data_IF_568932899519
#
_entry.id   IF_568932899519
#
_cell.length_a   1.000
_cell.length_b   1.000
_cell.length_c   1.000
_cell.angle_alpha   90.00
_cell.angle_beta   90.00
_cell.angle_gamma   90.00
#
_symmetry.space_group_name_H-M   'P 1'
#
loop_
_entity.id
_entity.type
_entity.pdbx_description
1 polymer ?
#
# COMPACT_ATOMS: atom_id res chain seq x y z
N UNK A 1 -20.50 34.50 -5.39
CA UNK A 1 -21.65 33.24 -5.07
C UNK A 1 -21.14 33.34 -3.41
N UNK A 2 -20.31 32.56 -3.03
CA UNK A 2 -20.54 32.47 -1.21
C UNK A 2 -20.61 33.89 -0.83
N UNK A 3 -20.22 35.20 -0.73
CA UNK A 3 -20.72 36.36 -0.03
C UNK A 3 -22.32 36.66 0.01
N UNK A 4 -23.05 36.25 -0.99
CA UNK A 4 -24.51 36.65 -1.32
C UNK A 4 -24.98 35.72 -0.40
N UNK A 5 -24.81 34.04 0.08
CA UNK A 5 -25.30 33.52 0.32
C UNK A 5 -25.10 33.78 1.88
N UNK A 6 -24.42 34.70 2.37
CA UNK A 6 -24.18 34.94 3.65
C UNK A 6 -25.02 36.08 4.15
N UNK A 7 -25.50 36.89 3.11
CA UNK A 7 -26.07 37.98 3.89
C UNK A 7 -27.90 37.76 4.06
N UNK A 8 -28.19 36.61 3.60
CA UNK A 8 -29.52 36.05 3.49
C UNK A 8 -29.96 34.93 4.23
N UNK A 9 -29.14 34.20 5.01
CA UNK A 9 -29.55 33.06 5.66
C UNK A 9 -28.87 33.04 7.43
N UNK A 10 -29.79 32.81 8.09
CA UNK A 10 -29.88 32.61 9.54
C UNK A 10 -29.35 31.00 9.90
N UNK A 11 -29.75 29.97 8.98
CA UNK A 11 -28.85 28.83 9.79
C UNK A 11 -27.36 28.77 10.12
N UNK A 12 -26.79 28.76 11.23
CA UNK A 12 -25.67 28.58 11.96
C UNK A 12 -25.12 27.88 10.97
N UNK A 13 -23.43 28.62 10.75
CA UNK A 13 -22.27 27.53 10.71
C UNK A 13 -21.87 26.64 11.43
N UNK A 14 -21.98 25.49 10.97
CA UNK A 14 -20.78 24.49 11.91
C UNK A 14 -19.22 24.70 11.57
N UNK A 15 -18.82 24.22 12.52
CA UNK A 15 -17.23 23.97 12.11
C UNK A 15 -16.98 23.08 10.67
N UNK A 16 -17.95 22.61 10.15
CA UNK A 16 -18.23 21.75 8.99
C UNK A 16 -17.84 22.96 7.84
N UNK A 17 -18.11 23.87 7.65
CA UNK A 17 -18.33 24.78 6.64
C UNK A 17 -16.70 25.00 6.35
N UNK A 18 -15.13 24.70 7.80
CA UNK A 18 -13.90 25.47 7.49
C UNK A 18 -13.63 23.81 7.17
N UNK A 19 -14.20 22.69 7.56
CA UNK A 19 -13.85 21.34 7.83
C UNK A 19 -13.36 20.77 5.89
N UNK A 20 -14.78 20.85 5.58
CA UNK A 20 -14.92 21.21 4.19
C UNK A 20 -14.36 21.86 3.15
N UNK A 21 -13.98 22.79 3.54
CA UNK A 21 -13.43 24.48 2.89
C UNK A 21 -11.73 23.76 2.77
N UNK A 22 -11.44 23.36 3.83
CA UNK A 22 -9.85 23.02 4.32
C UNK A 22 -9.68 21.36 3.38
N UNK A 23 -10.29 20.76 3.41
CA UNK A 23 -10.41 18.96 3.04
C UNK A 23 -10.75 19.31 1.27
N UNK A 24 -10.95 20.51 0.55
CA UNK A 24 -11.24 20.88 -0.89
C UNK A 24 -10.21 21.79 -1.42
N UNK A 25 -9.40 22.09 0.17
CA UNK A 25 -7.69 22.87 -0.91
C UNK A 25 -8.53 24.39 -0.75
N UNK A 26 -9.32 24.68 -0.64
CA UNK A 26 -10.27 25.64 -1.06
C UNK A 26 -9.86 27.16 0.40
N UNK A 27 -8.76 27.36 0.01
CA UNK A 27 -7.87 28.14 0.65
C UNK A 27 -8.51 29.89 0.79
N UNK A 28 -8.81 30.51 0.01
CA UNK A 28 -9.66 31.67 -0.11
C UNK A 28 -11.24 31.89 1.02
N UNK A 29 -11.41 30.35 0.78
CA UNK A 29 -13.08 30.05 1.74
C UNK A 29 -12.64 29.82 3.12
N UNK A 30 -11.35 29.08 3.02
CA UNK A 30 -10.79 29.29 4.81
C UNK A 30 -10.17 30.39 5.23
N UNK A 31 -9.41 31.48 4.40
CA UNK A 31 -9.38 32.82 4.77
C UNK A 31 -10.59 33.72 4.81
N UNK A 32 -11.54 33.56 4.28
CA UNK A 32 -13.17 33.77 4.65
C UNK A 32 -13.73 33.46 5.85
N UNK A 33 -13.84 32.51 5.70
CA UNK A 33 -14.78 31.78 7.28
C UNK A 33 -14.07 32.34 8.54
N UNK A 34 -12.34 32.33 8.56
CA UNK A 34 -11.66 32.63 9.19
C UNK A 34 -11.66 34.18 10.18
N UNK A 35 -11.61 34.89 9.31
CA UNK A 35 -12.01 36.64 9.31
C UNK A 35 -13.11 36.95 9.85
N UNK A 36 -14.14 36.40 8.71
CA UNK A 36 -15.72 36.88 9.10
C UNK A 36 -16.65 35.57 10.22
N UNK A 37 -16.30 34.35 10.50
CA UNK A 37 -16.98 33.38 11.57
C UNK A 37 -16.16 33.38 12.75
N UNK A 38 -16.33 32.89 13.85
CA UNK A 38 -16.06 32.63 15.27
C UNK A 38 -16.38 31.08 15.68
N UNK A 39 -17.10 29.88 14.31
CA UNK A 39 -17.08 28.72 15.12
C UNK A 39 -16.00 28.02 14.90
N UNK A 40 -15.36 28.26 14.15
CA UNK A 40 -13.59 27.73 13.30
C UNK A 40 -13.72 26.50 13.11
N UNK A 41 -12.71 25.52 12.96
CA UNK A 41 -12.86 24.33 12.46
C UNK A 41 -12.38 23.22 14.00
N UNK A 42 -12.51 21.98 13.63
CA UNK A 42 -11.77 20.69 14.15
C UNK A 42 -10.07 20.30 14.25
N UNK A 43 -9.97 20.00 14.24
CA UNK A 43 -8.26 18.91 14.00
C UNK A 43 -9.02 18.22 12.78
N UNK A 44 -9.86 17.83 12.29
CA UNK A 44 -9.99 17.52 10.86
C UNK A 44 -9.79 18.21 10.02
N UNK A 45 -10.01 19.43 10.07
CA UNK A 45 -9.53 20.30 8.58
C UNK A 45 -8.45 20.19 8.13
N UNK A 46 -7.48 20.44 9.35
CA UNK A 46 -6.04 19.92 9.20
C UNK A 46 -5.71 18.73 8.83
N UNK A 47 -5.70 17.83 9.34
CA UNK A 47 -5.91 16.24 8.99
C UNK A 47 -5.95 15.72 7.49
N UNK A 48 -7.42 16.45 7.27
CA UNK A 48 -7.94 16.62 5.92
C UNK A 48 -7.34 16.99 4.93
N UNK A 49 -7.06 18.20 5.09
CA UNK A 49 -5.96 19.33 4.48
C UNK A 49 -4.70 18.60 4.09
N UNK A 50 -3.88 17.47 4.95
CA UNK A 50 -2.93 16.96 4.72
C UNK A 50 -3.18 15.92 4.41
N UNK A 51 -4.07 15.02 4.09
CA UNK A 51 -4.50 13.85 3.44
C UNK A 51 -4.27 14.54 1.92
N UNK A 52 -5.07 15.09 1.60
CA UNK A 52 -5.60 15.74 0.01
C UNK A 52 -4.26 16.40 -0.43
N UNK A 53 -3.15 16.59 0.72
CA UNK A 53 -2.10 17.82 -0.14
C UNK A 53 -1.93 18.94 0.00
N UNK A 54 -2.95 19.68 0.58
CA UNK A 54 -3.37 20.86 0.63
C UNK A 54 -2.25 22.12 1.45
N UNK A 55 -1.06 21.93 0.93
CA UNK A 55 -0.30 22.63 1.52
C UNK A 55 -0.62 23.89 2.15
N UNK A 56 -0.79 24.72 1.44
CA UNK A 56 -1.08 26.16 1.58
C UNK A 56 -2.28 26.13 2.65
N UNK A 57 -3.62 25.59 3.15
CA UNK A 57 -4.37 25.16 3.78
C UNK A 57 -3.71 24.74 5.01
N UNK A 58 -2.69 23.49 5.18
CA UNK A 58 -2.32 23.50 6.02
C UNK A 58 -1.12 24.16 7.08
N UNK A 59 -0.58 24.88 6.20
CA UNK A 59 0.32 26.00 6.43
C UNK A 59 -0.86 27.44 7.36
N UNK A 60 -1.85 27.79 6.48
CA UNK A 60 -2.96 28.98 7.19
C UNK A 60 -3.38 28.33 8.28
N UNK A 61 -3.96 26.98 8.52
CA UNK A 61 -4.52 26.33 9.42
C UNK A 61 -3.48 26.32 10.43
N UNK A 62 -1.94 25.60 10.40
CA UNK A 62 -1.34 26.21 11.51
C UNK A 62 -0.77 27.65 11.80
N UNK A 63 -0.71 28.40 11.10
CA UNK A 63 -0.63 29.83 11.57
C UNK A 63 -1.39 30.59 12.43
N UNK A 64 -2.87 30.21 12.10
CA UNK A 64 -4.22 31.15 12.37
C UNK A 64 -5.23 30.33 13.22
N UNK A 65 -4.74 29.38 13.43
CA UNK A 65 -6.01 27.95 14.27
C UNK A 65 -5.19 27.49 15.25
N UNK A 66 -5.70 27.04 16.08
CA UNK A 66 -5.20 26.60 17.68
C UNK A 66 -5.70 24.92 17.78
N UNK A 67 -6.29 24.77 17.21
CA UNK A 67 -6.98 23.59 17.06
C UNK A 67 -6.36 22.18 16.90
N UNK A 68 -5.20 22.52 15.90
CA UNK A 68 -3.78 21.53 15.16
C UNK A 68 -4.62 20.16 14.58
N UNK A 69 -3.64 19.68 14.30
CA UNK A 69 -3.81 18.65 13.88
C UNK A 69 -3.78 16.90 15.10
N UNK A 70 -3.97 15.91 14.83
CA UNK A 70 -3.90 14.45 14.97
C UNK A 70 -2.47 14.09 14.22
N UNK A 71 -1.77 13.16 14.67
CA UNK A 71 -0.75 11.78 14.43
C UNK A 71 -1.34 11.38 12.74
N UNK A 72 -2.37 11.61 12.63
CA UNK A 72 -2.99 10.96 11.74
C UNK A 72 -2.96 11.82 10.28
N UNK A 73 -3.10 13.57 10.76
CA UNK A 73 -2.13 13.98 9.47
C UNK A 73 -0.87 13.84 9.14
N UNK A 74 0.36 13.33 9.59
CA UNK A 74 1.47 12.38 8.90
C UNK A 74 0.74 11.66 8.48
N UNK A 75 0.53 10.34 8.91
CA UNK A 75 0.12 9.31 8.39
C UNK A 75 -0.62 8.95 7.37
N UNK A 76 -2.03 10.20 7.12
CA UNK A 76 -2.89 10.41 5.71
C UNK A 76 -1.54 10.77 4.57
N UNK A 77 -0.88 11.96 4.96
CA UNK A 77 -0.05 12.72 4.11
C UNK A 77 1.23 11.81 3.32
N UNK A 78 1.64 10.89 4.52
CA UNK A 78 2.30 9.62 3.92
C UNK A 78 2.00 8.96 3.16
N UNK A 79 0.79 7.81 3.32
CA UNK A 79 -0.09 7.55 2.42
C UNK A 79 -0.04 8.09 1.52
N UNK A 80 -0.56 9.15 0.82
CA UNK A 80 -0.97 9.70 -0.10
C UNK A 80 0.07 10.58 -1.46
N UNK A 81 1.34 9.87 -0.48
CA UNK A 81 2.55 10.75 -1.07
C UNK A 81 3.08 12.24 -1.00
N UNK A 82 2.21 12.97 0.45
CA UNK A 82 2.54 14.35 -0.01
C UNK A 82 3.70 14.82 1.25
N UNK A 83 4.55 14.87 0.19
CA UNK A 83 5.87 14.82 1.16
C UNK A 83 6.49 16.38 1.28
N UNK A 84 5.92 16.93 0.74
CA UNK A 84 6.03 18.66 1.43
C UNK A 84 5.31 18.65 2.64
N UNK A 85 3.47 17.95 2.60
CA UNK A 85 2.90 18.19 3.90
C UNK A 85 3.63 17.12 4.89
N UNK A 86 4.39 16.16 4.67
CA UNK A 86 5.05 15.58 5.95
C UNK A 86 6.22 16.15 6.66
N UNK A 87 7.24 16.50 5.57
CA UNK A 87 7.75 17.93 5.97
C UNK A 87 7.95 18.83 6.92
N UNK A 88 6.18 19.42 5.99
CA UNK A 88 5.81 20.86 6.74
C UNK A 88 5.60 20.28 8.61
N UNK A 89 4.46 19.20 8.68
CA UNK A 89 4.19 18.99 9.80
C UNK A 89 5.19 18.38 10.82
N UNK A 90 6.21 17.77 10.07
CA UNK A 90 7.43 17.29 11.02
C UNK A 90 8.23 18.17 11.36
N UNK A 91 8.55 19.48 10.68
CA UNK A 91 9.19 20.45 11.22
C UNK A 91 8.39 21.69 12.43
N UNK A 92 7.45 21.49 12.51
CA UNK A 92 6.35 21.95 13.39
C UNK A 92 5.53 21.88 14.61
N UNK A 93 5.86 20.05 14.48
CA UNK A 93 5.23 19.78 15.98
C UNK A 93 5.92 18.17 16.27
N UNK A 94 5.60 17.97 17.64
CA UNK A 94 6.51 16.86 18.80
C UNK A 94 5.85 16.04 18.41
N UNK A 95 4.47 15.78 18.12
CA UNK A 95 3.96 14.42 18.28
C UNK A 95 3.91 13.34 17.43
N UNK A 96 4.29 13.66 16.53
CA UNK A 96 5.01 12.15 15.90
C UNK A 96 4.19 11.87 14.89
N UNK A 97 4.50 10.50 14.08
CA UNK A 97 3.43 10.04 13.58
C UNK A 97 3.19 8.43 14.25
N UNK A 98 2.25 7.65 13.32
CA UNK A 98 2.38 6.30 13.59
C UNK A 98 3.11 5.53 12.71
N UNK A 99 3.52 3.96 13.11
CA UNK A 99 3.81 3.05 11.74
C UNK A 99 2.76 2.97 10.60
N UNK A 100 1.76 3.79 10.57
CA UNK A 100 0.63 3.89 9.41
C UNK A 100 1.31 4.69 8.74
N UNK A 101 1.92 5.74 8.74
CA UNK A 101 2.70 6.12 7.65
C UNK A 101 3.84 5.66 6.87
N UNK A 102 4.18 4.94 7.13
CA UNK A 102 5.67 4.25 6.64
C UNK A 102 5.23 3.13 6.32
N UNK A 103 3.96 2.30 6.26
CA UNK A 103 3.20 1.14 5.93
C UNK A 103 2.59 1.75 4.75
N UNK A 104 1.82 3.04 4.90
CA UNK A 104 1.01 3.26 4.19
C UNK A 104 1.52 4.03 2.79
N UNK A 105 3.00 4.80 2.75
CA UNK A 105 4.13 5.10 2.01
C UNK A 105 4.24 4.26 0.94
N UNK A 106 5.24 2.97 1.62
CA UNK A 106 5.49 2.06 0.88
C UNK A 106 3.96 1.10 0.14
N UNK A 107 2.70 0.93 0.50
CA UNK A 107 2.08 0.62 0.44
C UNK A 107 1.58 1.08 -0.56
N UNK A 108 1.52 2.13 -1.00
CA UNK A 108 1.71 3.45 -2.20
C UNK A 108 3.12 3.37 -3.03
N UNK A 109 4.12 3.11 -2.83
CA UNK A 109 5.00 3.27 -3.61
C UNK A 109 5.91 4.75 -3.46
N UNK A 110 5.25 5.48 -2.31
CA UNK A 110 5.85 6.78 -2.45
C UNK A 110 7.24 6.92 -1.45
N UNK A 111 8.53 6.01 -2.29
CA UNK A 111 9.81 5.76 -1.67
C UNK A 111 10.17 7.13 -1.31
N UNK A 112 9.87 8.36 -1.89
CA UNK A 112 10.73 9.49 -1.38
C UNK A 112 10.34 10.03 0.15
N UNK A 113 8.94 9.66 0.58
CA UNK A 113 8.26 9.81 2.01
C UNK A 113 8.65 8.58 2.69
N UNK A 114 8.93 7.40 2.35
CA UNK A 114 9.30 6.16 2.87
C UNK A 114 10.84 6.72 3.42
N UNK A 115 12.00 7.15 2.61
CA UNK A 115 13.05 7.41 2.67
C UNK A 115 13.35 8.90 3.46
N UNK A 116 12.38 9.76 3.67
CA UNK A 116 12.34 10.93 4.59
C UNK A 116 11.73 10.34 6.22
N UNK A 117 10.94 9.67 6.13
CA UNK A 117 10.25 8.77 8.00
C UNK A 117 11.39 8.06 8.23
N UNK A 118 12.47 7.59 7.13
CA UNK A 118 13.07 6.53 7.86
C UNK A 118 14.48 7.32 8.47
N UNK A 119 15.24 8.67 7.71
CA UNK A 119 15.75 9.20 8.31
C UNK A 119 15.57 10.27 9.65
N UNK A 120 14.17 10.71 9.42
CA UNK A 120 13.81 11.37 10.55
C UNK A 120 13.10 10.80 11.62
N UNK A 121 12.13 9.83 11.79
CA UNK A 121 11.96 9.24 12.41
C UNK A 121 12.03 8.17 12.54
N UNK A 122 11.41 7.63 14.19
CA UNK A 122 12.00 6.15 15.18
C UNK A 122 10.73 5.50 14.76
N UNK A 123 9.26 5.65 14.65
CA UNK A 123 8.65 4.83 14.55
C UNK A 123 8.67 4.04 13.97
N UNK A 124 9.10 3.72 12.82
CA UNK A 124 9.63 2.76 12.01
C UNK A 124 8.20 2.57 10.91
N UNK A 125 8.29 0.77 10.96
CA UNK A 125 7.18 -0.03 10.04
C UNK A 125 7.12 -0.69 10.53
N UNK A 126 5.53 -1.66 9.97
CA UNK A 126 5.61 -3.21 10.74
C UNK A 126 5.97 -4.24 9.11
N UNK A 127 5.89 -5.24 9.46
CA UNK A 127 6.19 -5.91 8.34
C UNK A 127 4.84 -5.77 7.07
N UNK A 128 3.88 -4.97 7.18
CA UNK A 128 2.67 -4.71 6.36
C UNK A 128 3.51 -3.69 5.25
N UNK A 129 4.32 -3.02 5.35
CA UNK A 129 5.67 -2.14 4.61
C UNK A 129 6.17 -2.70 3.29
N UNK A 130 6.89 -3.99 3.84
CA UNK A 130 6.91 -4.58 2.77
C UNK A 130 6.00 -5.93 2.02
N UNK A 131 5.09 -6.06 3.09
CA UNK A 131 4.42 -6.99 2.21
C UNK A 131 3.33 -6.17 1.12
N UNK A 132 3.43 -5.56 1.75
CA UNK A 132 2.37 -4.35 0.58
C UNK A 132 2.73 -3.74 -0.13
N UNK A 133 4.06 -3.31 -0.06
CA UNK A 133 4.87 -2.77 -1.31
C UNK A 133 5.09 -4.26 -2.45
N UNK A 134 5.25 -4.89 -1.84
CA UNK A 134 5.74 -6.53 -2.98
C UNK A 134 4.39 -6.61 -3.33
N UNK A 135 3.05 -6.75 -3.03
CA UNK A 135 1.80 -7.07 -3.38
C UNK A 135 1.98 -6.21 -4.81
N UNK A 136 1.56 -4.74 -4.36
CA UNK A 136 1.48 -3.61 -5.22
C UNK A 136 3.13 -3.08 -6.80
N UNK A 137 3.79 -3.96 -6.11
CA UNK A 137 4.45 -4.38 -7.47
C UNK A 137 5.44 -2.89 -7.10
N UNK A 138 6.15 -2.44 -6.19
CA UNK A 138 6.85 -1.07 -5.76
C UNK A 138 8.29 -1.80 -4.97
N UNK A 139 9.29 -2.01 -6.18
CA UNK A 139 10.40 -2.90 -6.06
C UNK A 139 11.70 -1.98 -5.33
N UNK A 140 11.50 -0.62 -5.90
CA UNK A 140 12.54 -0.19 -4.75
C UNK A 140 12.05 0.56 -3.33
N UNK A 141 10.39 0.72 -3.15
CA UNK A 141 10.42 0.14 -1.99
C UNK A 141 10.91 -0.99 -0.95
N UNK A 142 10.42 -2.09 -1.42
CA UNK A 142 10.88 -3.33 -1.02
C UNK A 142 12.67 -4.01 -1.26
N UNK A 143 13.33 -2.83 -1.63
CA UNK A 143 14.47 -2.85 -1.79
C UNK A 143 14.85 -2.04 -0.81
N UNK A 144 14.89 -0.69 -0.70
CA UNK A 144 14.91 0.00 0.60
C UNK A 144 15.10 -0.69 1.92
N UNK A 145 13.68 -1.03 1.80
CA UNK A 145 13.40 -1.23 3.29
C UNK A 145 14.17 -2.78 3.54
N UNK A 146 14.49 -3.71 2.86
CA UNK A 146 14.90 -4.87 3.37
C UNK A 146 16.46 -4.52 3.24
N UNK A 147 17.20 -3.23 2.80
CA UNK A 147 18.47 -3.18 2.49
C UNK A 147 18.69 -2.43 4.14
N UNK A 148 17.96 -1.35 3.92
CA UNK A 148 17.83 -0.26 5.79
C UNK A 148 17.36 -0.69 7.18
N UNK A 149 16.31 -1.35 6.65
CA UNK A 149 15.38 -1.46 8.35
C UNK A 149 15.77 -3.05 8.71
N UNK A 150 15.50 -3.20 9.97
CA UNK A 150 15.22 -4.75 10.50
C UNK A 150 14.06 -4.87 10.40
N UNK A 151 13.22 -4.56 9.92
CA UNK A 151 11.74 -5.44 10.33
C UNK A 151 11.48 -6.32 8.73
N UNK A 152 10.98 -7.58 8.75
CA UNK A 152 11.06 -8.59 8.43
C UNK A 152 9.72 -8.44 7.29
N UNK A 153 9.56 -9.00 6.17
CA UNK A 153 8.59 -9.49 5.20
C UNK A 153 8.31 -10.86 5.84
N UNK A 154 6.93 -10.81 5.49
CA UNK A 154 6.21 -12.55 5.89
C UNK A 154 5.88 -12.81 4.38
N UNK A 155 5.40 -14.48 4.43
CA UNK A 155 5.71 -15.25 3.68
C UNK A 155 5.19 -14.15 2.51
N UNK A 156 3.67 -13.62 2.80
CA UNK A 156 2.68 -12.60 2.26
C UNK A 156 3.29 -12.00 1.18
N UNK A 157 4.29 -11.36 1.35
CA UNK A 157 5.62 -10.86 0.36
C UNK A 157 5.53 -11.45 -0.80
N UNK A 158 6.20 -12.76 -1.03
CA UNK A 158 6.30 -12.94 -2.25
C UNK A 158 5.11 -13.55 -2.87
N UNK A 159 4.39 -14.47 -2.24
CA UNK A 159 2.89 -14.86 -2.41
C UNK A 159 2.22 -13.98 -3.32
N UNK A 160 2.23 -12.68 -2.82
CA UNK A 160 1.23 -11.20 -3.82
C UNK A 160 1.99 -10.85 -4.63
N UNK A 161 3.36 -10.91 -4.40
CA UNK A 161 4.09 -10.04 -5.87
C UNK A 161 4.01 -11.28 -6.82
N UNK A 162 3.89 -12.77 -6.75
CA UNK A 162 3.90 -13.49 -7.52
C UNK A 162 2.26 -13.36 -7.98
N UNK A 163 1.15 -13.35 -7.12
CA UNK A 163 -0.27 -13.43 -7.84
C UNK A 163 -0.87 -12.01 -8.84
N UNK A 164 0.17 -10.93 -8.34
CA UNK A 164 0.53 -9.88 -8.75
C UNK A 164 1.00 -10.02 -10.37
N UNK A 165 2.07 -10.70 -10.43
CA UNK A 165 2.81 -10.74 -11.70
C UNK A 165 3.51 -10.22 -11.43
N UNK A 166 4.03 -9.57 -9.85
CA UNK A 166 5.64 -8.94 -9.92
C UNK A 166 6.73 -9.51 -10.16
N UNK A 167 7.46 -10.08 -11.34
CA UNK A 167 8.16 -10.71 -11.38
C UNK A 167 9.84 -10.33 -10.71
N UNK A 168 9.98 -9.14 -11.04
CA UNK A 168 11.50 -8.76 -10.82
C UNK A 168 10.83 -9.02 -8.61
N UNK A 169 10.33 -8.30 -8.53
CA UNK A 169 10.04 -8.55 -6.22
C UNK A 169 10.40 -9.91 -6.20
N UNK A 170 9.70 -10.63 -6.79
CA UNK A 170 9.69 -12.56 -6.58
C UNK A 170 11.40 -12.43 -7.04
N UNK A 171 12.12 -12.66 -8.07
CA UNK A 171 13.65 -12.12 -8.17
C UNK A 171 14.14 -11.69 -6.84
N UNK A 172 14.14 -10.52 -6.55
CA UNK A 172 14.64 -10.14 -5.43
C UNK A 172 14.74 -10.59 -4.19
N UNK A 173 13.57 -10.97 -3.86
CA UNK A 173 13.40 -11.72 -3.07
C UNK A 173 13.73 -13.25 -2.64
N UNK A 174 13.77 -13.74 -3.45
CA UNK A 174 14.42 -15.02 -3.72
C UNK A 174 15.88 -14.98 -3.78
N UNK A 175 16.40 -13.83 -4.00
CA UNK A 175 17.89 -13.73 -4.13
C UNK A 175 18.54 -12.99 -2.89
N UNK A 176 17.32 -12.31 -2.25
CA UNK A 176 17.36 -12.03 -1.03
C UNK A 176 17.56 -13.40 0.23
N UNK A 177 16.79 -14.73 0.13
CA UNK A 177 16.90 -15.55 0.50
C UNK A 177 18.52 -16.25 0.86
N UNK A 178 19.25 -16.02 -0.67
CA UNK A 178 20.32 -17.01 -0.90
C UNK A 178 21.63 -16.31 -0.03
N UNK A 179 21.70 -15.13 0.01
CA UNK A 179 22.50 -14.25 0.38
C UNK A 179 22.82 -13.76 2.07
N UNK A 180 22.18 -15.13 2.37
CA UNK A 180 22.62 -14.93 3.94
C UNK A 180 22.74 -13.65 4.79
N UNK A 181 22.25 -12.37 4.08
CA UNK A 181 22.34 -11.09 4.29
C UNK A 181 21.07 -10.59 5.08
N UNK A 182 20.10 -11.36 5.16
CA UNK A 182 18.83 -10.90 5.92
C UNK A 182 18.83 -12.42 7.05
N UNK A 183 18.28 -12.41 8.51
CA UNK A 183 18.48 -12.78 9.87
C UNK A 183 16.89 -13.28 9.43
N UNK A 184 16.52 -13.69 8.53
CA UNK A 184 15.43 -13.79 8.53
C UNK A 184 14.75 -14.72 7.36
N UNK A 185 13.65 -15.50 7.81
CA UNK A 185 13.46 -16.56 6.93
C UNK A 185 12.24 -16.33 5.85
N UNK A 186 12.61 -15.76 5.19
CA UNK A 186 11.45 -14.98 4.30
C UNK A 186 11.43 -16.78 3.64
N UNK A 187 9.83 -17.31 3.60
CA UNK A 187 9.26 -18.23 2.72
C UNK A 187 8.66 -18.29 2.01
N UNK A 188 8.43 -18.99 0.93
CA UNK A 188 7.54 -18.96 -0.37
C UNK A 188 6.19 -20.01 0.06
N UNK A 189 4.87 -19.98 -0.11
CA UNK A 189 4.03 -20.83 -0.01
C UNK A 189 3.70 -21.27 -1.64
N UNK A 190 2.80 -23.03 -1.19
CA UNK A 190 1.90 -22.89 -2.17
C UNK A 190 1.38 -21.70 -3.56
N UNK A 191 0.82 -20.84 -2.59
CA UNK A 191 -0.23 -19.65 -3.02
C UNK A 191 0.98 -19.19 -3.70
N UNK A 192 1.67 -18.91 -3.73
CA UNK A 192 2.77 -18.30 -4.87
C UNK A 192 2.22 -18.52 -6.38
N UNK A 193 2.67 -20.00 -6.47
CA UNK A 193 2.64 -20.67 -8.15
C UNK A 193 1.04 -20.85 -8.31
N UNK A 194 0.15 -20.99 -7.61
CA UNK A 194 -1.38 -21.44 -7.46
C UNK A 194 -2.08 -19.48 -7.71
N UNK A 195 -1.53 -18.79 -7.48
CA UNK A 195 -2.28 -17.29 -7.46
C UNK A 195 -1.35 -16.76 -8.95
N UNK A 196 0.11 -16.63 -8.62
CA UNK A 196 0.29 -16.65 -10.29
C UNK A 196 -0.02 -17.43 -12.20
N UNK A 197 -0.78 -18.42 -11.15
CA UNK A 197 -1.44 -19.08 -12.29
C UNK A 197 -2.46 -19.15 -12.74
N UNK A 198 -3.28 -18.70 -11.27
CA UNK A 198 -4.53 -18.09 -11.24
C UNK A 198 -5.28 -17.00 -12.19
N UNK A 199 -3.78 -16.25 -12.22
CA UNK A 199 -4.21 -14.60 -12.53
C UNK A 199 -2.60 -14.57 -14.08
N UNK A 200 -2.63 -15.67 -14.56
CA UNK A 200 -2.14 -15.94 -16.04
C UNK A 200 -0.53 -15.61 -15.67
N UNK A 201 0.51 -15.39 -15.26
CA UNK A 201 1.63 -14.92 -14.85
C UNK A 201 2.64 -15.95 -14.93
N UNK A 202 2.56 -16.31 -16.61
CA UNK A 202 3.42 -17.46 -16.71
C UNK A 202 5.03 -17.29 -16.56
N UNK A 203 5.07 -16.16 -16.48
CA UNK A 203 6.94 -15.58 -16.39
C UNK A 203 7.08 -16.23 -14.89
N UNK A 204 6.40 -15.74 -13.67
CA UNK A 204 6.18 -16.59 -11.96
C UNK A 204 6.18 -17.42 -12.31
N UNK A 205 5.73 -18.35 -12.89
CA UNK A 205 5.24 -19.53 -12.83
C UNK A 205 6.47 -20.17 -13.14
N UNK A 206 7.37 -19.92 -14.10
CA UNK A 206 8.56 -20.76 -14.83
C UNK A 206 9.72 -20.35 -13.42
N UNK A 207 9.70 -18.82 -13.41
CA UNK A 207 10.24 -18.98 -12.02
C UNK A 207 10.36 -19.95 -10.72
N UNK A 208 9.19 -19.96 -10.32
CA UNK A 208 8.61 -20.58 -9.05
C UNK A 208 9.16 -21.96 -9.65
N UNK A 209 8.93 -22.89 -10.53
CA UNK A 209 8.72 -23.89 -10.84
C UNK A 209 10.17 -24.32 -10.97
N UNK A 210 10.99 -23.48 -11.41
CA UNK A 210 12.08 -24.17 -11.82
C UNK A 210 13.58 -23.85 -10.66
N UNK A 211 12.79 -22.28 -9.22
CA UNK A 211 13.83 -22.06 -8.49
C UNK A 211 13.31 -22.32 -6.89
N UNK A 212 12.23 -22.84 -6.92
CA UNK A 212 11.61 -23.15 -5.55
C UNK A 212 10.67 -24.72 -5.41
N UNK A 213 10.88 -25.07 -4.32
CA UNK A 213 10.69 -26.85 -4.24
C UNK A 213 9.05 -26.72 -3.98
N UNK A 214 8.41 -26.04 -3.14
CA UNK A 214 6.76 -25.66 -2.19
C UNK A 214 6.36 -26.39 -3.76
N UNK A 215 6.12 -25.84 -4.97
CA UNK A 215 5.38 -26.57 -6.46
C UNK A 215 3.91 -25.99 -5.90
N UNK A 216 3.24 -25.83 -6.75
CA UNK A 216 0.95 -25.67 -6.94
C UNK A 216 0.38 -26.83 -5.75
N UNK A 217 -0.69 -26.26 -5.98
CA UNK A 217 -1.34 -27.19 -5.51
C UNK A 217 -2.44 -27.78 -6.96
N UNK A 218 -3.55 -28.62 -7.08
CA UNK A 218 -4.10 -28.60 -8.04
C UNK A 218 -4.92 -27.70 -8.75
N UNK A 219 -4.77 -26.08 -7.51
CA UNK A 219 -5.67 -25.17 -7.78
C UNK A 219 -5.05 -24.70 -8.94
N UNK A 220 -3.83 -24.74 -9.18
CA UNK A 220 -3.17 -23.62 -10.56
C UNK A 220 -3.41 -24.47 -11.33
N UNK A 221 -3.99 -25.57 -11.99
CA UNK A 221 -3.88 -25.76 -13.22
C UNK A 221 -5.81 -25.61 -13.43
N UNK A 222 -6.56 -25.88 -12.27
CA UNK A 222 -7.78 -26.01 -12.49
C UNK A 222 -7.99 -23.88 -12.80
N UNK A 223 -7.88 -23.29 -11.89
CA UNK A 223 -7.96 -22.22 -12.23
C UNK A 223 -7.10 -21.53 -13.38
N UNK A 224 -6.30 -21.82 -13.39
CA UNK A 224 -5.82 -21.21 -15.28
C UNK A 224 -6.58 -21.56 -16.30
N UNK A 225 -7.28 -23.06 -16.08
CA UNK A 225 -8.04 -23.62 -17.28
C UNK A 225 -9.44 -22.36 -16.98
N UNK A 226 -9.72 -22.25 -16.12
CA UNK A 226 -11.19 -21.91 -15.59
C UNK A 226 -11.35 -20.47 -15.79
N UNK A 227 -10.32 -19.41 -15.74
CA UNK A 227 -10.15 -18.74 -16.25
C UNK A 227 -9.60 -18.02 -17.64
N UNK A 228 -9.61 -18.88 -18.55
CA UNK A 228 -9.10 -19.44 -20.16
C UNK A 228 -7.30 -19.19 -20.03
N UNK A 229 -6.47 -18.74 -18.97
CA UNK A 229 -4.75 -19.33 -18.90
C UNK A 229 -4.29 -20.12 -19.45
N UNK A 230 -4.34 -20.23 -21.04
CA UNK A 230 -4.13 -22.19 -22.00
C UNK A 230 -2.59 -21.41 -21.39
N UNK A 231 -2.03 -20.62 -21.73
CA UNK A 231 -0.76 -20.85 -22.07
C UNK A 231 0.07 -21.15 -20.56
N UNK A 232 -0.26 -21.03 -19.49
CA UNK A 232 -0.37 -21.32 -18.12
C UNK A 232 -0.68 -22.77 -17.93
N UNK A 233 -1.36 -22.84 -18.03
CA UNK A 233 -2.59 -24.55 -18.34
C UNK A 233 -1.93 -25.68 -19.18
N UNK A 234 -1.29 -25.10 -20.29
CA UNK A 234 -0.25 -25.76 -20.97
C UNK A 234 1.03 -26.25 -20.28
N UNK A 235 1.59 -25.11 -19.53
CA UNK A 235 3.14 -25.25 -19.63
C UNK A 235 2.61 -26.18 -17.96
N UNK A 236 1.81 -25.95 -17.19
CA UNK A 236 1.48 -26.82 -16.04
C UNK A 236 1.11 -28.44 -16.05
N UNK A 237 0.62 -28.71 -17.22
CA UNK A 237 0.32 -29.88 -17.80
C UNK A 237 1.39 -30.86 -18.09
N UNK A 238 2.38 -29.53 -19.02
CA UNK A 238 3.72 -30.42 -19.58
C UNK A 238 4.57 -30.56 -18.50
N UNK A 239 4.40 -30.00 -17.11
CA UNK A 239 5.77 -30.54 -15.74
C UNK A 239 4.50 -31.11 -14.90
N UNK A 240 3.49 -31.74 -15.29
CA UNK A 240 2.40 -32.37 -14.04
C UNK A 240 2.95 -32.81 -12.90
N UNK A 241 3.92 -33.85 -13.77
CA UNK A 241 4.91 -35.35 -13.19
C UNK A 241 6.09 -34.28 -11.93
N UNK A 242 6.99 -33.75 -12.37
CA UNK A 242 7.56 -33.14 -11.57
C UNK A 242 6.84 -31.65 -10.53
N UNK A 243 5.41 -31.33 -10.60
CA UNK A 243 5.02 -30.59 -9.66
C UNK A 243 4.02 -31.42 -8.96
N UNK A 244 3.71 -33.10 -8.85
CA UNK A 244 3.13 -33.90 -7.85
C UNK A 244 1.75 -33.59 -8.43
N UNK A 245 1.02 -32.99 -9.48
CA UNK A 245 -0.17 -32.96 -9.94
C UNK A 245 -1.05 -33.67 -10.14
N UNK A 246 -0.67 -35.20 -9.44
CA UNK A 246 -1.30 -36.73 -10.77
C UNK A 246 -2.69 -36.12 -10.36
N UNK A 247 -4.15 -36.72 -11.07
CA UNK A 247 -5.47 -36.97 -10.86
C UNK A 247 -5.47 -38.21 -10.00
N UNK A 248 -5.81 -38.13 -8.99
CA UNK A 248 -6.52 -39.42 -8.31
C UNK A 248 -7.03 -40.03 -9.72
N UNK A 249 -6.75 -41.28 -10.08
CA UNK A 249 -7.42 -42.21 -11.35
C UNK A 249 -8.55 -42.48 -11.39
N UNK A 250 -9.52 -42.04 -10.31
CA UNK A 250 -10.87 -43.01 -10.19
C UNK A 250 -11.93 -41.94 -10.65
N UNK A 251 -11.98 -41.10 -11.27
CA UNK A 251 -13.33 -40.79 -12.17
C UNK A 251 -13.49 -40.87 -13.64
N UNK A 252 -12.83 -41.61 -14.58
CA UNK A 252 -12.58 -41.83 -15.72
C UNK A 252 -13.82 -43.03 -15.93
N UNK A 253 -13.88 -43.77 -15.06
CA UNK A 253 -14.74 -45.22 -15.23
C UNK A 253 -16.34 -45.64 -15.41
N UNK A 254 -16.97 -44.13 -15.03
CA UNK A 254 -18.89 -44.25 -15.26
C UNK A 254 -19.57 -42.82 -15.87
N UNK A 255 -18.91 -43.38 -17.25
CA UNK A 255 -19.55 -42.28 -18.33
C UNK A 255 -19.24 -43.76 -19.55
N UNK A 256 -19.62 -44.71 -19.39
CA UNK A 256 -19.79 -45.52 -20.44
C UNK A 256 -21.15 -46.98 -20.03
N UNK A 257 -22.21 -46.50 -20.18
CA UNK A 257 -23.36 -47.61 -20.09
C UNK A 257 -24.43 -46.57 -20.96
#
# INVERSE_FOLDING_TARGET
MVQRLHSTRAEGCTTQAMNLASSNGHLAVVRFLHEHRREGCSTFAMNSAAEFGHVEVVQFLMRYRREGCSRKAIDMAARNGHLEVVQLLHNHRTDGCTTQAMDGAARNGHLDVVQFLHQHRTEGCTSWAVDLAAQNGHLEVVKFLLTQRTETCTTWAMDEAATNGHLDIVEYLHGCMKNHNLHHHTTCTKEAMDGASANGHLNVVKFLHTHRTEGCTSLALHEATSKGHHHVAAYLCQHREALGLLEDSDDIANTSQ
#
